data_IF_977546628550
#
_entry.id   IF_977546628550
#
_cell.length_a   1.000
_cell.length_b   1.000
_cell.length_c   1.000
_cell.angle_alpha   90.00
_cell.angle_beta   90.00
_cell.angle_gamma   90.00
#
_symmetry.space_group_name_H-M   'P 1'
#
loop_
_entity.id
_entity.type
_entity.pdbx_description
1 polymer ?
#
# COMPACT_ATOMS: atom_id res chain seq x y z
N UNK A 1 -2.43 -20.99 2.34
CA UNK A 1 -1.98 -19.92 3.17
C UNK A 1 -2.01 -18.77 3.92
N UNK A 2 -3.52 -18.37 3.30
CA UNK A 2 -3.65 -17.09 4.28
C UNK A 2 -3.21 -15.75 3.82
N UNK A 3 -2.34 -15.78 2.92
CA UNK A 3 -1.34 -14.76 2.87
C UNK A 3 -2.03 -13.61 2.40
N UNK A 4 -1.01 -11.72 2.53
CA UNK A 4 -2.06 -10.74 2.03
C UNK A 4 -1.99 -10.63 0.72
N UNK A 5 -2.95 -10.18 -0.24
CA UNK A 5 -2.44 -10.63 -1.51
C UNK A 5 -2.37 -8.70 -1.80
N UNK A 6 -3.49 -7.72 -1.16
CA UNK A 6 -3.42 -6.75 -1.66
C UNK A 6 -3.62 -5.58 -0.01
N UNK A 7 -2.89 -4.53 0.30
CA UNK A 7 -3.17 -3.75 1.32
C UNK A 7 -3.85 -2.37 0.02
N UNK A 8 -4.59 -1.94 0.75
CA UNK A 8 -5.19 -0.85 0.52
C UNK A 8 -5.66 0.33 1.27
N UNK A 9 -4.71 0.84 1.46
CA UNK A 9 -4.60 2.49 2.42
C UNK A 9 -4.21 3.77 1.79
N UNK A 10 -5.19 4.35 1.50
CA UNK A 10 -4.76 5.77 0.93
C UNK A 10 -6.01 6.44 2.44
N UNK A 11 -5.79 7.89 3.27
CA UNK A 11 -6.59 8.07 4.06
C UNK A 11 -7.66 9.34 3.62
N UNK A 12 -6.75 9.60 2.19
CA UNK A 12 -7.11 11.29 1.53
C UNK A 12 -8.58 10.41 0.22
N UNK A 13 -8.67 9.40 -0.14
CA UNK A 13 -9.40 9.23 -1.10
C UNK A 13 -10.69 8.40 -0.65
N UNK A 14 -10.38 7.91 0.99
CA UNK A 14 -11.67 7.49 1.71
C UNK A 14 -12.84 7.60 1.77
N UNK A 15 -14.00 7.25 1.30
CA UNK A 15 -15.46 7.66 1.22
C UNK A 15 -16.01 7.19 2.77
N UNK A 16 -16.95 7.85 2.70
CA UNK A 16 -17.52 7.67 4.44
C UNK A 16 -17.51 6.18 4.66
N UNK A 17 -17.32 5.57 6.00
CA UNK A 17 -17.51 4.39 6.37
C UNK A 17 -18.66 3.61 5.85
N UNK A 18 -19.21 2.66 4.72
CA UNK A 18 -20.44 1.83 4.88
C UNK A 18 -20.43 0.72 5.28
N UNK A 19 -20.58 0.53 6.36
CA UNK A 19 -20.04 -1.12 7.11
C UNK A 19 -21.79 -1.95 7.13
N UNK A 20 -21.18 -3.13 6.28
CA UNK A 20 -22.32 -3.87 5.91
C UNK A 20 -21.54 -4.64 5.96
N UNK A 21 -21.65 -5.48 7.89
CA UNK A 21 -20.33 -6.06 8.31
C UNK A 21 -21.42 -7.36 9.12
N UNK A 22 -22.12 -7.52 7.89
CA UNK A 22 -22.52 -8.95 7.84
C UNK A 22 -20.68 -9.96 8.38
N UNK A 23 -21.14 -10.58 9.84
CA UNK A 23 -19.95 -11.46 10.24
C UNK A 23 -19.27 -11.59 11.50
N UNK A 24 -19.85 -10.26 12.20
CA UNK A 24 -19.51 -10.06 13.64
C UNK A 24 -20.63 -10.25 14.51
N UNK A 25 -20.52 -11.36 14.82
CA UNK A 25 -21.57 -12.10 16.16
C UNK A 25 -21.29 -11.09 17.26
N UNK A 26 -21.97 -10.59 17.98
CA UNK A 26 -21.61 -10.02 19.19
C UNK A 26 -21.82 -8.23 19.19
N UNK A 27 -21.54 -7.85 18.76
CA UNK A 27 -20.71 -6.90 18.37
C UNK A 27 -22.62 -5.31 17.85
N UNK A 28 -22.57 -4.40 18.56
CA UNK A 28 -23.22 -3.69 17.84
C UNK A 28 -23.10 -2.98 16.56
N UNK A 29 -23.51 -2.25 15.97
CA UNK A 29 -23.38 -1.33 14.52
C UNK A 29 -22.71 -0.48 15.14
N UNK A 30 -22.50 0.59 16.21
CA UNK A 30 -21.62 1.83 17.03
C UNK A 30 -20.59 0.95 16.96
N UNK A 31 -19.91 -0.04 18.02
CA UNK A 31 -19.18 -0.72 18.04
C UNK A 31 -18.42 -1.24 17.46
N UNK A 32 -18.65 -1.97 16.06
CA UNK A 32 -18.17 -2.38 14.93
C UNK A 32 -17.40 -1.11 14.31
N UNK A 33 -17.99 0.31 14.23
CA UNK A 33 -17.55 1.28 13.95
C UNK A 33 -16.09 1.63 14.93
N UNK A 34 -16.39 1.65 16.10
CA UNK A 34 -14.92 1.85 17.08
C UNK A 34 -14.13 0.97 16.80
N UNK A 35 -14.26 -0.01 16.59
CA UNK A 35 -13.33 -1.12 16.73
C UNK A 35 -12.60 -0.93 15.58
N UNK A 36 -13.55 -0.71 14.49
CA UNK A 36 -12.57 -0.12 12.90
C UNK A 36 -11.52 0.57 12.92
N UNK A 37 -11.89 1.77 13.52
CA UNK A 37 -11.25 3.23 13.82
C UNK A 37 -10.23 2.87 14.29
N UNK A 38 -10.28 1.79 15.95
CA UNK A 38 -9.12 1.46 16.68
C UNK A 38 -8.43 0.95 15.81
N UNK A 39 -8.29 -0.30 14.98
CA UNK A 39 -7.63 -1.03 14.31
C UNK A 39 -6.79 -0.44 13.07
N UNK A 40 -7.85 0.98 12.39
CA UNK A 40 -7.11 1.78 11.46
C UNK A 40 -6.29 2.16 11.78
N UNK A 41 -6.49 3.07 13.65
CA UNK A 41 -5.59 4.23 13.79
C UNK A 41 -3.95 2.93 14.38
N UNK A 42 -4.37 1.91 14.38
CA UNK A 42 -3.30 1.35 15.04
C UNK A 42 -2.21 1.02 13.78
N UNK A 43 -2.68 0.61 12.62
CA UNK A 43 -2.27 0.00 11.48
C UNK A 43 -1.59 1.49 10.72
N UNK A 44 -2.23 2.45 11.17
CA UNK A 44 -1.75 4.03 10.51
C UNK A 44 -0.53 4.26 11.17
N UNK A 45 -0.73 4.00 12.76
CA UNK A 45 0.90 4.61 13.44
C UNK A 45 1.88 3.02 13.03
N UNK A 46 2.02 1.98 12.66
CA UNK A 46 2.65 1.17 11.54
C UNK A 46 2.84 1.67 10.66
N UNK A 47 2.54 2.43 9.77
CA UNK A 47 2.60 2.95 8.67
C UNK A 47 3.61 3.95 8.71
N UNK A 48 3.82 4.56 9.60
CA UNK A 48 4.02 6.07 9.93
C UNK A 48 5.25 5.79 10.94
N UNK A 49 5.85 4.26 11.25
CA UNK A 49 6.84 4.21 12.03
C UNK A 49 8.17 4.44 11.45
N UNK A 50 9.22 4.80 11.61
CA UNK A 50 10.53 5.86 10.84
C UNK A 50 11.22 4.50 10.76
N UNK A 51 11.16 3.45 11.56
CA UNK A 51 11.47 1.93 11.30
C UNK A 51 11.33 1.10 10.55
N UNK A 52 9.77 1.43 10.27
CA UNK A 52 9.21 0.26 8.94
C UNK A 52 9.44 1.35 7.72
N UNK A 53 10.27 2.21 7.20
CA UNK A 53 10.61 2.89 6.13
C UNK A 53 11.93 3.00 5.58
N UNK A 54 11.77 3.09 4.16
CA UNK A 54 12.70 3.15 3.61
C UNK A 54 12.91 3.84 2.77
N UNK A 55 13.87 4.94 3.38
CA UNK A 55 14.02 6.51 2.97
C UNK A 55 14.89 6.72 1.43
N UNK A 56 14.46 6.64 0.27
CA UNK A 56 15.15 6.83 -1.06
C UNK A 56 15.24 8.20 -1.33
N UNK A 57 16.37 8.87 -1.91
CA UNK A 57 16.46 10.37 -2.19
C UNK A 57 16.57 10.02 -3.87
N UNK A 58 15.67 10.41 -4.69
CA UNK A 58 15.46 10.69 -6.20
C UNK A 58 15.98 11.76 -6.28
N UNK A 59 17.18 11.32 -7.55
CA UNK A 59 17.89 12.23 -8.07
C UNK A 59 17.59 12.52 -10.12
N UNK A 60 17.86 13.77 -10.82
CA UNK A 60 17.13 13.27 -12.17
C UNK A 60 17.25 12.19 -12.32
N UNK A 61 16.71 11.61 -13.37
CA UNK A 61 17.15 9.96 -13.79
C UNK A 61 16.97 9.07 -13.33
N UNK A 62 16.94 9.10 -11.82
CA UNK A 62 16.24 7.51 -11.24
C UNK A 62 14.99 7.38 -11.29
N UNK A 63 14.76 6.20 -11.63
CA UNK A 63 13.61 5.77 -11.53
C UNK A 63 13.41 4.70 -10.57
N UNK A 64 12.08 4.63 -9.90
CA UNK A 64 11.90 3.68 -8.80
C UNK A 64 10.28 2.63 -9.36
N UNK A 65 10.69 2.08 -9.29
CA UNK A 65 9.43 0.72 -9.42
C UNK A 65 8.73 0.26 -8.02
N UNK A 66 7.18 0.31 -7.63
CA UNK A 66 6.88 0.28 -6.21
C UNK A 66 5.72 -1.06 -6.57
N UNK A 67 5.09 -2.01 -6.31
CA UNK A 67 4.69 -3.02 -5.83
C UNK A 67 3.39 -1.93 -5.30
N UNK A 68 2.32 -1.27 -5.82
CA UNK A 68 1.22 -0.55 -5.68
C UNK A 68 0.36 -1.73 -5.02
N UNK A 69 0.20 -2.83 -4.88
CA UNK A 69 -0.34 -3.88 -4.18
C UNK A 69 -0.15 -3.91 -2.89
N UNK A 70 1.36 -3.64 -2.30
CA UNK A 70 1.88 -4.22 -1.25
C UNK A 70 2.74 -2.97 -0.42
N UNK A 71 3.38 -2.27 -1.03
CA UNK A 71 4.00 -1.10 -0.94
C UNK A 71 3.64 -0.01 -0.85
N UNK A 72 3.21 0.60 0.65
CA UNK A 72 2.88 1.94 0.90
C UNK A 72 4.21 3.10 0.42
N UNK A 73 3.62 3.85 0.01
CA UNK A 73 4.84 4.84 -0.75
C UNK A 73 4.30 6.24 -0.12
N UNK A 74 5.18 7.39 0.54
CA UNK A 74 5.19 8.81 0.99
C UNK A 74 6.43 9.79 0.09
N UNK A 75 6.30 10.77 0.68
CA UNK A 75 7.71 11.70 0.72
C UNK A 75 7.54 12.47 2.16
N UNK A 76 8.63 12.58 2.18
CA UNK A 76 8.91 14.05 3.39
C UNK A 76 8.76 15.44 2.58
N UNK A 77 8.85 16.23 3.11
CA UNK A 77 8.36 17.49 2.85
C UNK A 77 9.46 18.27 2.52
N UNK A 78 9.59 19.24 1.67
CA UNK A 78 10.81 20.00 1.06
C UNK A 78 10.49 21.00 0.53
N UNK A 79 11.31 22.07 0.28
CA UNK A 79 11.14 23.27 -0.18
C UNK A 79 11.93 23.01 -1.65
N UNK A 80 11.88 24.03 -2.56
CA UNK A 80 12.58 24.88 -3.85
C UNK A 80 11.47 23.93 -5.19
N UNK A 81 11.78 23.71 -6.25
CA UNK A 81 11.28 23.27 -7.67
C UNK A 81 11.31 21.67 -7.25
N UNK A 82 10.46 20.81 -7.98
CA UNK A 82 10.93 19.43 -7.86
C UNK A 82 9.29 18.88 -9.25
N UNK A 83 9.90 18.32 -9.87
CA UNK A 83 9.16 17.71 -11.22
C UNK A 83 9.68 16.35 -11.44
N UNK A 84 8.24 15.44 -11.74
CA UNK A 84 8.11 13.60 -11.34
C UNK A 84 7.48 13.92 -12.55
N UNK A 85 7.64 12.84 -13.20
CA UNK A 85 6.46 11.84 -14.27
C UNK A 85 6.56 10.41 -13.50
N UNK A 86 5.20 9.66 -13.20
CA UNK A 86 4.55 8.73 -13.01
C UNK A 86 4.12 8.18 -14.07
N UNK A 87 4.11 6.44 -13.76
CA UNK A 87 2.93 5.66 -15.20
C UNK A 87 2.99 4.84 -13.94
N UNK A 88 1.48 3.95 -14.24
CA UNK A 88 0.91 2.69 -13.80
C UNK A 88 1.56 1.65 -14.57
N UNK A 89 1.91 0.47 -14.12
CA UNK A 89 2.31 -0.74 -15.08
C UNK A 89 1.09 -2.21 -14.94
N UNK A 90 0.29 -2.64 -15.23
CA UNK A 90 -0.38 -4.02 -14.91
C UNK A 90 0.48 -5.02 -14.35
N UNK A 91 0.87 -5.60 -13.21
CA UNK A 91 1.09 -6.50 -12.31
C UNK A 91 1.42 -7.44 -13.51
N UNK A 92 -0.04 -7.61 -14.43
CA UNK A 92 0.35 -9.45 -15.07
C UNK A 92 1.05 -8.95 -16.30
N UNK A 93 0.64 -7.77 -16.83
CA UNK A 93 1.77 -7.53 -18.09
C UNK A 93 3.05 -7.39 -17.81
N UNK A 94 3.71 -6.72 -16.56
CA UNK A 94 4.83 -7.23 -16.45
C UNK A 94 5.54 -8.50 -16.27
N UNK A 95 4.62 -9.32 -15.39
CA UNK A 95 5.24 -10.66 -15.14
C UNK A 95 4.98 -11.54 -16.24
N UNK A 96 4.26 -11.50 -17.39
CA UNK A 96 4.25 -11.70 -18.90
C UNK A 96 5.39 -11.12 -19.56
N UNK A 97 6.13 -10.27 -19.38
CA UNK A 97 7.45 -9.91 -19.82
C UNK A 97 8.01 -10.36 -19.33
N UNK A 98 8.43 -10.73 -17.65
CA UNK A 98 9.53 -10.72 -16.93
C UNK A 98 9.62 -12.90 -16.98
N UNK A 99 8.71 -12.90 -17.49
CA UNK A 99 8.94 -14.34 -17.72
C UNK A 99 9.95 -15.20 -18.38
N UNK A 100 10.20 -14.35 -18.83
CA UNK A 100 11.77 -14.78 -19.89
C UNK A 100 13.27 -14.64 -19.32
N UNK A 101 13.09 -13.29 -18.09
CA UNK A 101 14.17 -13.20 -17.48
C UNK A 101 14.45 -12.99 -16.10
N UNK A 102 13.36 -13.47 -15.20
CA UNK A 102 13.33 -13.35 -14.12
C UNK A 102 13.29 -14.85 -13.72
N UNK A 103 14.00 -15.44 -12.68
CA UNK A 103 13.94 -16.99 -12.39
C UNK A 103 12.28 -17.18 -11.21
N UNK A 104 11.70 -18.34 -11.36
CA UNK A 104 10.75 -18.84 -10.65
C UNK A 104 10.59 -18.31 -9.82
N UNK A 105 11.45 -18.54 -8.89
CA UNK A 105 11.70 -18.29 -7.23
C UNK A 105 10.97 -16.83 -7.14
N UNK A 106 11.57 -15.93 -7.70
CA UNK A 106 11.35 -14.45 -8.00
C UNK A 106 10.06 -14.26 -7.83
N UNK A 107 9.69 -14.75 -9.28
CA UNK A 107 8.37 -14.57 -9.38
C UNK A 107 7.23 -15.19 -8.55
N UNK A 108 7.20 -15.94 -7.88
CA UNK A 108 6.59 -16.26 -6.92
C UNK A 108 6.10 -15.10 -5.78
N UNK A 109 7.13 -14.11 -5.23
CA UNK A 109 7.41 -13.57 -4.65
C UNK A 109 6.55 -12.26 -4.57
N UNK A 110 6.64 -12.16 -6.01
CA UNK A 110 5.70 -10.36 -6.91
C UNK A 110 3.61 -11.49 -7.27
#
# INVERSE_FOLDING_TARGET
>A
DGGYAQIRFNPYDRAPLRLSLNGSEGLSKPEKIVAFYEAYQAFSRICHDPEMAVKIQLTPGTVIFIDNLRVLHARTAFSGYRQMCGCYLSRDNLMAKCRLHVDEEIRLQV
#
